data_IF_471118839026
#
_entry.id   IF_471118839026
#
_cell.length_a   1.000
_cell.length_b   1.000
_cell.length_c   1.000
_cell.angle_alpha   90.00
_cell.angle_beta   90.00
_cell.angle_gamma   90.00
#
_symmetry.space_group_name_H-M   'P 1'
#
loop_
_entity.id
_entity.type
_entity.pdbx_description
1 polymer ?
#
# COMPACT_ATOMS: atom_id res chain seq x y z
N UNK A 1 6.23 13.22 -7.00
CA UNK A 1 6.99 13.61 -5.97
C UNK A 1 6.88 15.25 -5.69
N UNK A 2 6.37 15.89 -4.49
CA UNK A 2 6.27 17.06 -3.84
C UNK A 2 5.12 17.09 -3.28
N UNK A 3 4.79 18.25 -1.97
CA UNK A 3 3.88 18.53 -1.40
C UNK A 3 2.76 19.17 -1.99
N UNK A 4 2.69 19.50 -2.92
CA UNK A 4 1.36 20.25 -3.98
C UNK A 4 0.63 18.43 -4.72
N UNK A 5 -0.04 18.08 -3.20
CA UNK A 5 -0.70 16.68 -3.66
C UNK A 5 -2.32 17.23 -4.61
N UNK A 6 -2.68 18.28 -4.71
CA UNK A 6 -4.05 19.17 -5.67
C UNK A 6 -4.05 18.35 -7.10
N UNK A 7 -2.52 18.25 -8.02
CA UNK A 7 -2.34 17.92 -8.69
C UNK A 7 -2.88 16.45 -9.34
N UNK A 8 -3.31 15.50 -8.42
CA UNK A 8 -4.26 14.25 -7.90
C UNK A 8 -5.22 14.64 -7.87
N UNK A 9 -6.18 15.23 -7.84
CA UNK A 9 -7.47 15.78 -7.27
C UNK A 9 -8.46 14.37 -8.42
N UNK A 10 -9.02 13.82 -7.88
CA UNK A 10 -10.18 13.20 -8.55
C UNK A 10 -9.08 12.00 -9.15
N UNK A 11 -8.45 11.69 -8.07
CA UNK A 11 -7.75 10.54 -8.81
C UNK A 11 -8.30 9.02 -7.76
N UNK A 12 -8.38 7.43 -9.10
CA UNK A 12 -8.75 6.67 -8.44
C UNK A 12 -8.29 5.92 -7.34
N UNK A 13 -7.08 5.93 -6.78
CA UNK A 13 -5.95 5.87 -6.44
C UNK A 13 -4.32 6.87 -6.07
N UNK A 14 -4.27 6.97 -4.63
CA UNK A 14 -2.73 7.30 -4.59
C UNK A 14 -1.96 6.77 -3.70
N UNK A 15 -0.83 6.71 -3.77
CA UNK A 15 0.26 5.59 -2.90
C UNK A 15 1.25 6.07 -2.32
N UNK A 16 1.14 7.11 -1.73
CA UNK A 16 2.21 7.98 -0.56
C UNK A 16 2.93 6.94 0.40
N UNK A 17 4.12 7.22 0.65
CA UNK A 17 4.88 6.41 1.70
C UNK A 17 4.73 7.54 2.76
N UNK A 18 5.35 7.42 4.47
CA UNK A 18 4.99 7.36 5.21
C UNK A 18 5.79 9.27 5.20
N UNK A 19 6.70 9.44 4.61
CA UNK A 19 7.50 10.56 3.94
C UNK A 19 6.93 11.40 3.31
N UNK A 20 6.01 11.11 2.09
CA UNK A 20 5.69 12.07 0.88
C UNK A 20 4.17 12.30 2.07
N UNK A 21 3.51 11.63 2.89
CA UNK A 21 2.31 11.83 3.33
C UNK A 21 2.28 12.67 4.60
N UNK A 22 3.11 12.26 5.35
CA UNK A 22 3.54 13.39 6.73
C UNK A 22 3.92 15.08 6.04
N UNK A 23 4.38 15.35 4.83
CA UNK A 23 5.03 16.40 3.78
C UNK A 23 3.52 17.20 3.62
N UNK A 24 2.34 16.53 3.80
CA UNK A 24 1.22 17.15 3.26
C UNK A 24 0.38 17.24 4.04
N UNK A 25 0.00 15.96 5.65
CA UNK A 25 -0.85 16.17 6.55
C UNK A 25 -0.20 16.65 7.69
N UNK A 26 1.18 16.97 8.19
CA UNK A 26 2.11 16.33 9.06
C UNK A 26 2.18 15.84 9.74
N UNK A 27 2.58 15.56 10.97
CA UNK A 27 2.83 14.73 12.05
C UNK A 27 1.58 13.50 12.27
N UNK A 28 1.43 12.72 12.75
CA UNK A 28 0.56 12.16 13.46
C UNK A 28 1.37 11.04 14.73
N UNK A 29 0.52 11.49 16.07
CA UNK A 29 0.78 10.98 17.65
C UNK A 29 0.10 9.28 17.10
N UNK A 30 -0.93 8.58 16.79
CA UNK A 30 -1.45 7.36 16.69
C UNK A 30 -2.08 7.31 15.80
N UNK A 31 -2.52 6.18 15.23
CA UNK A 31 -3.32 5.59 13.94
C UNK A 31 -4.67 6.38 14.26
N UNK A 32 -5.46 6.23 15.15
CA UNK A 32 -6.70 6.89 15.26
C UNK A 32 -6.64 8.86 14.73
N UNK A 33 -5.59 9.26 14.80
CA UNK A 33 -5.52 10.86 13.96
C UNK A 33 -4.82 10.47 12.60
N UNK A 34 -3.32 9.45 12.38
CA UNK A 34 -3.34 9.08 10.73
C UNK A 34 -4.77 8.84 10.62
N UNK A 35 -5.61 8.03 11.03
CA UNK A 35 -6.65 7.70 9.96
C UNK A 35 -7.66 8.74 9.59
N UNK A 36 -7.99 10.20 10.65
CA UNK A 36 -8.47 10.99 10.50
C UNK A 36 -8.12 11.65 9.41
N UNK A 37 -6.76 12.05 9.46
CA UNK A 37 -5.59 13.02 8.60
C UNK A 37 -5.61 12.48 7.41
N UNK A 38 -5.53 11.41 7.04
CA UNK A 38 -5.58 10.48 5.75
C UNK A 38 -7.45 10.52 4.90
N UNK A 39 -8.17 10.46 5.88
CA UNK A 39 -9.44 10.26 5.39
C UNK A 39 -9.59 12.18 4.66
N UNK A 40 -9.39 12.68 5.72
CA UNK A 40 -9.41 14.53 5.31
C UNK A 40 -8.73 14.96 3.80
N UNK A 41 -7.53 14.39 3.85
CA UNK A 41 -6.95 14.41 2.73
C UNK A 41 -7.90 14.16 1.28
N UNK A 42 -7.82 12.98 1.67
CA UNK A 42 -8.84 11.97 0.62
C UNK A 42 -9.54 12.59 0.13
N UNK A 43 -10.99 13.44 1.09
CA UNK A 43 -12.23 13.64 1.17
C UNK A 43 -11.64 15.27 0.35
N UNK A 44 -11.18 16.41 0.95
CA UNK A 44 -10.42 17.67 0.68
C UNK A 44 -10.11 17.25 -1.01
N UNK A 45 -9.25 16.08 -1.59
CA UNK A 45 -8.94 16.03 -2.90
C UNK A 45 -9.75 15.30 -4.08
N UNK A 46 -10.90 14.62 -3.36
CA UNK A 46 -11.79 13.88 -3.71
C UNK A 46 -11.47 12.63 -4.75
N UNK A 47 -10.17 12.29 -4.23
CA UNK A 47 -9.69 10.77 -4.17
C UNK A 47 -10.34 9.56 -3.90
N UNK A 48 -10.31 8.69 -4.81
CA UNK A 48 -11.24 7.30 -4.38
C UNK A 48 -10.50 6.51 -3.01
N UNK A 49 -9.60 6.14 -3.25
CA UNK A 49 -8.28 5.59 -2.44
C UNK A 49 -7.09 5.85 -2.51
N UNK A 50 -6.77 6.32 -0.87
CA UNK A 50 -5.55 6.31 -0.35
C UNK A 50 -4.82 5.32 0.21
N UNK A 51 -3.56 4.70 -0.44
CA UNK A 51 -3.04 3.56 0.20
C UNK A 51 -1.68 3.99 0.52
N UNK A 52 -1.48 3.91 1.92
CA UNK A 52 -0.57 4.77 2.44
C UNK A 52 0.64 3.28 2.82
N UNK A 53 1.66 3.13 2.37
CA UNK A 53 3.03 2.36 2.78
C UNK A 53 3.29 2.96 3.61
N UNK A 54 4.21 1.63 4.38
CA UNK A 54 4.38 1.59 5.85
C UNK A 54 5.60 0.70 6.12
N UNK A 55 6.47 0.55 4.95
CA UNK A 55 7.62 -0.65 4.81
C UNK A 55 7.39 -1.78 5.94
N UNK A 56 8.08 -2.36 7.06
CA UNK A 56 7.78 -3.30 7.84
C UNK A 56 6.07 -3.12 8.18
N UNK A 57 5.66 -2.41 8.35
CA UNK A 57 4.82 -2.03 9.01
C UNK A 57 3.49 -2.55 8.02
N UNK A 58 3.88 -2.87 6.82
CA UNK A 58 2.65 -3.24 6.10
C UNK A 58 1.75 -1.90 4.91
N UNK A 59 0.88 -1.57 5.14
CA UNK A 59 -0.25 -1.27 3.98
C UNK A 59 -1.05 -0.63 5.16
N UNK A 60 -1.80 0.70 4.89
CA UNK A 60 -2.94 1.05 5.26
C UNK A 60 -3.96 2.01 4.22
N UNK A 61 -5.05 0.89 3.62
CA UNK A 61 -6.12 1.94 2.95
C UNK A 61 -7.13 2.16 3.54
N UNK A 62 -7.24 4.17 2.88
CA UNK A 62 -8.47 4.79 3.76
C UNK A 62 -9.32 4.84 2.15
N UNK A 63 -10.77 4.56 2.38
CA UNK A 63 -11.12 4.67 1.69
C UNK A 63 -13.19 5.36 1.96
N UNK A 64 -14.07 6.23 1.04
CA UNK A 64 -14.51 6.67 1.67
C UNK A 64 -15.36 6.46 3.21
N UNK A 65 -15.67 5.04 3.36
CA UNK A 65 -16.57 4.23 4.49
C UNK A 65 -15.80 3.53 4.95
N UNK A 66 -14.51 3.34 4.56
CA UNK A 66 -13.63 2.09 5.03
C UNK A 66 -12.21 2.62 5.00
N UNK A 67 -11.92 2.01 6.26
CA UNK A 67 -9.99 1.90 6.75
C UNK A 67 -9.70 0.77 7.13
N UNK A 68 -8.54 0.02 7.04
CA UNK A 68 -7.86 -0.98 6.96
C UNK A 68 -6.05 -1.17 6.88
N UNK A 69 -5.93 -1.95 7.35
CA UNK A 69 -4.56 -2.33 7.45
C UNK A 69 -4.24 -3.75 7.48
N UNK A 70 -3.25 -3.99 6.86
CA UNK A 70 -2.58 -5.32 5.95
C UNK A 70 -1.58 -4.91 7.08
N UNK A 71 -0.46 -6.06 7.49
CA UNK A 71 0.69 -6.19 8.25
C UNK A 71 1.68 -7.08 6.97
N UNK A 72 2.75 -6.29 7.10
CA UNK A 72 3.70 -7.29 6.73
C UNK A 72 4.41 -8.90 7.41
N UNK A 73 3.81 -9.59 6.40
CA UNK A 73 4.82 -11.12 7.61
C UNK A 73 5.98 -10.97 6.82
N UNK A 74 6.69 -10.78 8.40
CA UNK A 74 8.21 -10.97 8.53
C UNK A 74 8.98 -12.36 7.53
N UNK A 75 10.07 -11.46 6.88
CA UNK A 75 10.92 -11.87 6.04
C UNK A 75 12.24 -11.23 5.62
N UNK A 76 13.02 -11.83 5.19
CA UNK A 76 14.23 -11.33 4.49
C UNK A 76 14.35 -10.31 3.86
N UNK A 77 14.74 -9.01 4.17
CA UNK A 77 14.55 -8.12 3.13
C UNK A 77 16.28 -7.75 2.33
N UNK A 78 16.58 -8.14 0.98
CA UNK A 78 17.82 -7.89 0.27
C UNK A 78 17.92 -6.41 -0.25
N UNK A 79 16.68 -5.62 -1.01
CA UNK A 79 16.67 -4.95 -1.65
C UNK A 79 15.16 -4.35 -1.69
N UNK A 80 14.93 -2.67 -1.35
CA UNK A 80 13.92 -2.76 -1.24
C UNK A 80 13.53 -1.40 -2.58
N UNK A 81 14.27 -1.56 -3.66
CA UNK A 81 14.07 -1.02 -4.59
C UNK A 81 13.01 -1.50 -5.30
N UNK A 82 11.68 -0.76 -6.28
CA UNK A 82 11.25 -1.22 -6.88
C UNK A 82 9.86 -1.60 -5.84
N UNK A 83 10.04 -1.56 -4.87
CA UNK A 83 8.51 -2.49 -3.98
C UNK A 83 7.76 -1.33 -3.97
N UNK A 84 7.84 -0.08 -4.05
CA UNK A 84 6.77 0.62 -4.29
C UNK A 84 5.87 1.04 -5.48
N UNK A 85 6.39 1.00 -6.71
CA UNK A 85 6.11 0.48 -8.22
C UNK A 85 5.04 -0.95 -8.16
N UNK A 86 5.85 -1.80 -7.38
CA UNK A 86 5.10 -2.98 -7.47
C UNK A 86 3.59 -2.98 -6.74
N UNK A 87 3.65 -2.45 -5.56
CA UNK A 87 2.52 -2.02 -4.82
C UNK A 87 1.66 -1.14 -5.65
N UNK A 88 1.45 -0.41 -6.60
CA UNK A 88 1.19 0.45 -7.52
C UNK A 88 0.50 -0.38 -8.26
N UNK A 89 1.33 -1.37 -9.00
CA UNK A 89 1.28 -2.03 -10.01
C UNK A 89 0.07 -2.94 -9.72
N UNK A 90 0.39 -3.95 -8.44
CA UNK A 90 -0.88 -5.26 -7.86
C UNK A 90 -1.81 -4.39 -7.23
N UNK A 91 -1.80 -3.40 -6.49
CA UNK A 91 -3.19 -2.14 -6.24
C UNK A 91 -4.15 -2.12 -7.12
N UNK A 92 -3.41 -1.25 -7.85
CA UNK A 92 -3.79 -1.22 -9.55
C UNK A 92 -4.43 -1.87 -10.24
N UNK A 93 -4.38 -3.14 -10.47
CA UNK A 93 -4.62 -4.31 -11.27
C UNK A 93 -5.98 -4.75 -10.36
N UNK A 94 -5.67 -4.84 -9.08
CA UNK A 94 -6.82 -5.51 -7.95
C UNK A 94 -7.69 -4.86 -7.71
N UNK A 95 -7.93 -3.31 -8.04
CA UNK A 95 -9.04 -2.65 -8.57
C UNK A 95 -9.57 -2.68 -9.18
N UNK A 96 -9.17 -2.37 -10.30
CA UNK A 96 -9.36 -2.56 -11.88
C UNK A 96 -10.51 -3.66 -11.90
N UNK A 97 -9.80 -5.22 -11.30
CA UNK A 97 -10.70 -6.39 -11.31
C UNK A 97 -11.77 -6.47 -10.03
N UNK A 98 -11.97 -5.07 -9.22
CA UNK A 98 -12.89 -5.05 -8.34
C UNK A 98 -12.95 -6.46 -7.32
N UNK A 99 -11.81 -6.21 -7.03
CA UNK A 99 -11.17 -7.02 -5.68
C UNK A 99 -11.44 -6.41 -4.69
N UNK A 100 -11.95 -6.87 -3.21
CA UNK A 100 -11.92 -6.79 -1.82
C UNK A 100 -10.98 -5.64 -1.64
N UNK A 101 -11.13 -5.35 -0.46
CA UNK A 101 -9.97 -3.99 -0.21
C UNK A 101 -8.97 -5.25 0.60
N UNK A 102 -9.18 -5.91 1.62
CA UNK A 102 -8.49 -6.54 2.19
C UNK A 102 -7.80 -7.29 1.53
N UNK A 103 -8.31 -8.32 0.35
CA UNK A 103 -7.29 -8.76 -0.86
C UNK A 103 -6.84 -8.04 -1.73
N UNK A 104 -6.78 -6.70 -2.04
CA UNK A 104 -6.45 -5.49 -2.55
C UNK A 104 -4.87 -5.61 -1.87
N UNK A 105 -4.80 -5.35 -0.77
CA UNK A 105 -3.86 -5.10 0.23
C UNK A 105 -3.15 -6.16 0.33
N UNK A 106 -3.81 -7.34 0.62
CA UNK A 106 -2.91 -8.90 0.93
C UNK A 106 -1.98 -8.98 -0.15
N UNK A 107 -2.34 -8.82 -1.84
CA UNK A 107 -2.11 -8.64 -2.92
C UNK A 107 -0.78 -7.78 -3.45
N UNK A 108 -0.85 -6.63 -2.78
CA UNK A 108 0.12 -5.79 -2.81
C UNK A 108 1.31 -6.09 -1.80
N UNK A 109 1.25 -6.17 -0.78
CA UNK A 109 2.11 -6.48 0.47
C UNK A 109 2.60 -7.99 -0.09
N UNK A 110 1.61 -9.01 -0.92
CA UNK A 110 2.96 -10.23 -0.92
C UNK A 110 3.72 -9.88 -2.11
N UNK A 111 2.91 -8.87 -3.00
CA UNK A 111 3.81 -8.79 -4.42
C UNK A 111 5.21 -7.99 -4.03
N UNK A 112 5.22 -6.71 -2.91
CA UNK A 112 6.56 -6.53 -2.83
C UNK A 112 7.06 -7.09 -1.63
N UNK A 113 6.53 -8.37 -1.18
CA UNK A 113 7.41 -9.04 -0.11
C UNK A 113 8.59 -10.15 -1.17
N UNK A 114 7.70 -10.80 -2.63
CA UNK A 114 8.79 -11.11 -3.34
C UNK A 114 9.38 -10.09 -3.91
N UNK A 115 9.49 -9.13 -3.91
CA UNK A 115 10.66 -7.99 -4.89
C UNK A 115 11.51 -7.76 -3.86
N UNK A 116 11.33 -7.64 -2.44
CA UNK A 116 12.49 -6.73 -1.33
C UNK A 116 13.49 -8.29 -0.71
N UNK A 117 12.81 -9.67 -1.39
CA UNK A 117 13.56 -10.74 -1.22
C UNK A 117 14.49 -10.94 -2.28
N UNK A 118 14.65 -10.01 -3.29
CA UNK A 118 15.79 -9.92 -4.59
C UNK A 118 16.49 -9.20 -4.12
N UNK A 119 17.78 -9.38 -4.98
CA UNK A 119 18.88 -8.22 -5.23
C UNK A 119 17.94 -7.37 -6.04
N UNK A 120 18.64 -6.23 -6.31
CA UNK A 120 18.13 -5.11 -6.88
C UNK A 120 16.80 -4.72 -7.42
N UNK A 121 16.42 -4.18 -8.36
CA UNK A 121 15.18 -3.69 -8.76
C UNK A 121 14.90 -5.07 -9.64
N UNK A 122 13.84 -5.45 -9.22
CA UNK A 122 13.09 -7.25 -9.44
C UNK A 122 11.72 -7.09 -9.38
N UNK A 123 11.18 -7.93 -10.00
CA UNK A 123 9.94 -8.03 -10.60
C UNK A 123 9.16 -9.22 -10.29
N UNK A 124 7.68 -9.18 -9.83
CA UNK A 124 7.09 -10.21 -9.60
C UNK A 124 6.33 -11.50 -10.37
N UNK A 125 6.88 -12.50 -10.62
CA UNK A 125 6.15 -13.49 -11.50
C UNK A 125 4.58 -13.76 -10.69
N UNK A 126 3.67 -14.22 -11.74
CA UNK A 126 2.46 -15.13 -11.28
C UNK A 126 2.69 -15.81 -10.30
N UNK A 127 3.58 -17.17 -10.89
CA UNK A 127 4.05 -17.89 -9.93
C UNK A 127 4.36 -17.60 -8.68
N UNK A 128 5.50 -17.03 -8.35
CA UNK A 128 5.97 -16.37 -7.18
C UNK A 128 4.92 -15.33 -6.22
N UNK A 129 4.10 -15.22 -6.87
CA UNK A 129 2.88 -14.35 -6.04
C UNK A 129 2.10 -15.54 -5.44
N UNK A 130 1.83 -16.25 -6.53
CA UNK A 130 0.91 -17.03 -6.03
C UNK A 130 1.75 -17.98 -4.60
N UNK A 131 2.58 -18.55 -4.40
CA UNK A 131 4.00 -18.88 -3.52
C UNK A 131 3.42 -18.48 -2.69
N UNK A 132 3.98 -16.89 -2.75
CA UNK A 132 4.07 -16.16 -1.23
C UNK A 132 2.75 -15.97 -0.37
N UNK A 133 1.42 -15.93 -1.85
CA UNK A 133 0.35 -16.22 -0.89
C UNK A 133 -0.48 -17.11 0.00
N UNK A 134 0.20 -18.17 -0.81
CA UNK A 134 -0.18 -19.67 -0.33
C UNK A 134 0.69 -19.92 1.20
N UNK A 135 1.89 -19.30 1.38
CA UNK A 135 2.84 -19.27 2.17
C UNK A 135 2.19 -18.38 3.15
N UNK A 136 1.50 -17.04 3.12
CA UNK A 136 0.63 -16.56 4.31
C UNK A 136 -0.16 -17.30 4.73
N UNK A 137 -0.88 -17.90 4.14
CA UNK A 137 -2.64 -18.68 4.78
C UNK A 137 -1.96 -19.48 5.72
N UNK A 138 -0.36 -20.34 5.46
CA UNK A 138 -0.59 -21.20 6.22
C UNK A 138 0.07 -20.47 7.60
N UNK A 139 0.48 -20.02 7.38
CA UNK A 139 0.96 -18.76 9.28
C UNK A 139 -0.09 -18.41 9.89
N UNK A 140 -1.35 -18.05 9.12
CA UNK A 140 -2.36 -17.50 9.43
C UNK A 140 -3.36 -18.36 10.63
N UNK A 141 -3.35 -19.83 10.35
CA UNK A 141 -3.76 -21.00 10.77
C UNK A 141 -2.98 -21.62 11.63
#
# INVERSE_FOLDING_TARGET
KGDDYKKYQGADMITPNRSELKAVIGNWQNEKELTKKAMALREKLHIKSLLLTRSEEGLSLYQRHWSGHDATVPQEVFDVSGAGDTIIAAATLALAIGLSNQLLMRIANAAAGVVVSKLGTATCSKAELMQKLLSIEKVDQ
#
